data_IF_192719772769
#
_entry.id   IF_192719772769
#
_cell.length_a   1.000
_cell.length_b   1.000
_cell.length_c   1.000
_cell.angle_alpha   90.00
_cell.angle_beta   90.00
_cell.angle_gamma   90.00
#
_symmetry.space_group_name_H-M   'P 1'
#
loop_
_entity.id
_entity.type
_entity.pdbx_description
1 polymer ?
#
# COMPACT_ATOMS: atom_id res chain seq x y z
N UNK A 1 20.18 -28.16 -11.83
CA UNK A 1 20.85 -26.24 -12.08
C UNK A 1 19.36 -25.59 -12.60
N UNK A 2 18.85 -25.01 -11.70
CA UNK A 2 17.90 -24.13 -11.71
C UNK A 2 18.25 -22.61 -12.72
N UNK A 3 17.75 -22.16 -13.45
CA UNK A 3 17.93 -20.98 -14.51
C UNK A 3 16.43 -20.23 -14.76
N UNK A 4 16.68 -19.07 -14.34
CA UNK A 4 15.70 -17.99 -14.61
C UNK A 4 16.35 -16.75 -15.51
N UNK A 5 15.17 -15.86 -16.48
CA UNK A 5 15.77 -14.60 -16.71
C UNK A 5 14.52 -13.84 -16.33
N UNK A 6 15.42 -12.40 -16.13
CA UNK A 6 14.16 -11.34 -15.93
C UNK A 6 14.66 -9.90 -16.58
N UNK A 7 13.59 -9.38 -17.26
CA UNK A 7 13.77 -8.18 -17.79
C UNK A 7 13.47 -6.91 -17.20
N UNK A 8 14.13 -6.27 -16.90
CA UNK A 8 13.73 -4.75 -16.19
C UNK A 8 12.82 -3.91 -17.39
N UNK A 9 12.12 -3.22 -16.94
CA UNK A 9 10.66 -2.83 -17.40
C UNK A 9 10.89 -0.88 -16.97
N UNK A 10 10.36 -0.41 -18.32
CA UNK A 10 10.45 1.48 -17.88
C UNK A 10 9.41 1.71 -16.66
N UNK A 11 10.43 2.91 -15.76
CA UNK A 11 9.32 2.87 -14.78
C UNK A 11 8.10 3.87 -15.80
N UNK A 12 7.07 4.15 -14.13
CA UNK A 12 6.34 4.78 -14.55
C UNK A 12 6.49 6.54 -13.73
N UNK A 13 6.04 7.43 -14.33
CA UNK A 13 6.41 8.55 -13.44
C UNK A 13 5.57 9.24 -12.48
N UNK A 14 5.74 9.81 -11.68
CA UNK A 14 5.05 10.35 -10.74
C UNK A 14 5.24 11.77 -10.94
N UNK A 15 3.97 12.39 -11.52
CA UNK A 15 3.87 13.66 -12.40
C UNK A 15 3.51 14.19 -10.71
N UNK A 16 2.81 14.31 -9.93
CA UNK A 16 2.52 14.55 -8.70
C UNK A 16 1.49 13.86 -7.97
N UNK A 17 2.04 14.22 -6.31
CA UNK A 17 1.30 13.35 -5.69
C UNK A 17 0.79 14.22 -4.43
N UNK A 18 -0.64 13.85 -4.12
CA UNK A 18 -1.21 15.16 -3.00
C UNK A 18 -1.39 14.23 -1.92
N UNK A 19 -1.40 15.03 -0.68
CA UNK A 19 -2.86 14.46 0.08
C UNK A 19 -3.83 15.11 0.24
N UNK A 20 -5.29 15.10 -0.11
CA UNK A 20 -6.42 15.05 -0.21
C UNK A 20 -7.17 14.87 1.10
N UNK A 21 -6.61 13.99 2.23
CA UNK A 21 -7.04 14.17 3.29
C UNK A 21 -6.18 12.93 4.27
N UNK A 22 -6.43 14.07 5.59
CA UNK A 22 -5.41 13.15 6.51
C UNK A 22 -5.71 13.45 7.98
N UNK A 23 -6.71 12.17 8.59
CA UNK A 23 -7.77 12.08 9.37
C UNK A 23 -6.34 11.83 10.50
N UNK A 24 -6.82 12.42 11.40
CA UNK A 24 -5.82 11.86 13.11
C UNK A 24 -6.29 11.54 14.34
N UNK A 25 -6.26 10.75 14.84
CA UNK A 25 -7.05 10.29 15.93
C UNK A 25 -6.60 9.35 17.24
N UNK A 26 -6.76 9.95 18.48
CA UNK A 26 -6.04 9.32 19.67
C UNK A 26 -6.77 8.55 20.57
N UNK A 27 -6.92 7.72 20.57
CA UNK A 27 -7.26 6.90 22.08
C UNK A 27 -6.74 6.41 23.54
N UNK A 28 -7.11 6.93 24.42
CA UNK A 28 -6.19 7.54 25.44
C UNK A 28 -6.52 6.80 26.72
N UNK A 29 -6.18 5.74 27.03
CA UNK A 29 -6.47 4.72 28.65
C UNK A 29 -5.82 5.45 29.56
N UNK A 30 -5.51 4.96 30.87
CA UNK A 30 -4.81 5.21 32.22
C UNK A 30 -3.53 4.48 31.68
N UNK A 31 -3.34 3.65 30.44
CA UNK A 31 -1.90 2.73 30.47
C UNK A 31 -1.49 2.36 29.14
N UNK A 32 -2.05 2.93 28.05
CA UNK A 32 -1.94 3.19 26.80
C UNK A 32 -2.49 4.42 26.14
N UNK A 33 -1.84 4.76 24.79
CA UNK A 33 -1.89 5.83 24.02
C UNK A 33 -1.59 5.48 22.99
N UNK A 34 -2.93 5.02 21.81
CA UNK A 34 -2.78 4.69 20.52
C UNK A 34 -3.20 5.65 19.58
N UNK A 35 -2.50 6.04 18.84
CA UNK A 35 -2.52 6.71 17.46
C UNK A 35 -2.13 6.61 16.42
N UNK A 36 -3.74 6.48 15.65
CA UNK A 36 -3.85 6.35 14.46
C UNK A 36 -3.86 7.52 13.56
N UNK A 37 -3.78 7.32 12.43
CA UNK A 37 -3.31 8.16 10.76
C UNK A 37 -4.39 7.98 10.32
N UNK A 38 -5.25 7.90 9.29
CA UNK A 38 -5.45 7.66 7.83
C UNK A 38 -5.53 8.64 7.04
N UNK A 39 -4.40 8.50 5.99
CA UNK A 39 -4.20 9.50 4.67
C UNK A 39 -4.69 8.66 3.70
N UNK A 40 -5.45 9.95 2.97
CA UNK A 40 -5.96 9.70 1.37
C UNK A 40 -5.46 10.63 0.40
N UNK A 41 -4.32 9.82 -0.32
CA UNK A 41 -3.96 10.18 -1.55
C UNK A 41 -4.42 10.28 -2.82
N UNK A 42 -3.96 11.50 -3.57
CA UNK A 42 -4.22 11.67 -4.98
C UNK A 42 -2.85 11.81 -5.55
N UNK A 43 -2.60 10.73 -6.92
CA UNK A 43 -1.40 10.79 -7.45
C UNK A 43 -1.57 10.98 -8.84
N UNK A 44 -1.32 11.64 -9.79
CA UNK A 44 -1.11 11.55 -10.83
C UNK A 44 0.35 10.92 -11.68
N UNK A 45 0.01 10.04 -12.74
CA UNK A 45 0.99 9.39 -12.81
C UNK A 45 1.09 9.45 -14.76
N UNK A 46 2.04 9.03 -15.30
CA UNK A 46 2.38 8.59 -16.87
C UNK A 46 3.12 7.60 -16.54
N UNK A 47 2.51 6.51 -17.79
CA UNK A 47 3.46 5.33 -18.38
C UNK A 47 3.78 6.09 -19.03
N UNK A 48 5.24 5.37 -19.89
CA UNK A 48 5.91 4.99 -20.90
C UNK A 48 4.95 4.71 -22.02
N UNK A 49 5.33 5.13 -23.49
CA UNK A 49 4.37 4.95 -24.42
C UNK A 49 4.73 3.71 -25.41
N UNK A 50 4.29 2.60 -24.53
CA UNK A 50 4.74 1.62 -25.35
C UNK A 50 3.49 0.53 -26.02
N UNK A 51 4.05 -0.65 -27.36
CA UNK A 51 2.69 -1.20 -27.65
C UNK A 51 2.09 -2.31 -27.22
N UNK A 52 2.59 -2.56 -25.60
CA UNK A 52 2.00 -3.57 -25.50
C UNK A 52 1.60 -2.60 -23.44
N UNK A 53 0.68 -3.97 -23.33
CA UNK A 53 0.35 -3.59 -21.60
C UNK A 53 1.27 -3.70 -20.93
N UNK A 54 1.53 -2.91 -19.52
CA UNK A 54 2.76 -2.56 -18.79
C UNK A 54 2.01 -3.04 -17.49
N UNK A 55 2.89 -3.31 -16.60
CA UNK A 55 2.28 -4.16 -15.02
C UNK A 55 3.25 -3.57 -14.00
N UNK A 56 2.05 -2.77 -12.76
CA UNK A 56 3.22 -1.95 -12.18
C UNK A 56 2.44 -2.62 -10.33
N UNK A 57 3.59 -2.60 -9.38
CA UNK A 57 2.94 -2.71 -7.95
C UNK A 57 2.91 -1.04 -7.81
N UNK A 58 2.38 -0.71 -6.50
CA UNK A 58 2.41 0.38 -5.42
C UNK A 58 2.15 0.15 -4.54
N UNK A 59 3.29 1.22 -3.38
CA UNK A 59 3.39 0.94 -1.87
C UNK A 59 3.83 2.35 -1.41
N UNK A 60 2.97 2.47 -0.12
CA UNK A 60 3.31 3.76 0.59
C UNK A 60 4.24 3.44 1.88
N UNK A 61 5.32 3.89 2.05
CA UNK A 61 6.18 3.82 3.49
C UNK A 61 5.75 5.03 4.36
N UNK A 62 5.15 4.72 5.69
CA UNK A 62 4.94 5.90 6.36
C UNK A 62 6.07 6.10 7.75
N UNK A 63 6.70 6.72 7.30
CA UNK A 63 7.93 7.14 8.95
C UNK A 63 7.38 8.39 10.05
N UNK A 64 7.12 8.28 11.11
CA UNK A 64 7.38 8.75 12.07
C UNK A 64 7.89 8.85 12.79
N UNK A 65 8.21 10.16 13.77
CA UNK A 65 9.52 10.31 15.01
C UNK A 65 8.26 11.00 15.56
N UNK A 66 8.78 10.31 16.52
CA UNK A 66 8.05 10.84 18.29
C UNK A 66 9.27 11.56 18.84
N UNK A 67 9.04 12.57 19.27
CA UNK A 67 9.63 13.68 20.49
C UNK A 67 8.74 12.84 21.79
N UNK A 68 9.56 12.30 22.87
CA UNK A 68 8.83 11.59 23.84
C UNK A 68 9.34 12.63 25.06
N UNK A 69 8.75 12.26 26.24
CA UNK A 69 8.98 13.27 27.69
C UNK A 69 9.12 11.63 28.80
N UNK A 70 9.91 10.83 28.89
CA UNK A 70 9.64 10.16 30.27
C UNK A 70 9.12 10.95 31.48
N UNK A 71 7.81 10.16 31.92
CA UNK A 71 7.17 10.90 32.96
C UNK A 71 7.41 10.84 34.51
N UNK A 72 8.64 9.87 34.53
CA UNK A 72 9.56 10.04 35.85
C UNK A 72 10.56 10.79 35.90
N UNK A 73 11.22 10.75 34.87
CA UNK A 73 13.16 10.97 34.86
C UNK A 73 12.69 12.48 34.15
N UNK A 74 11.70 13.18 33.22
CA UNK A 74 11.62 14.19 32.87
C UNK A 74 12.64 14.47 31.71
N UNK A 75 13.33 13.21 31.22
CA UNK A 75 13.88 13.11 29.94
C UNK A 75 13.34 13.16 28.69
N UNK A 76 13.76 13.61 27.71
CA UNK A 76 13.37 13.45 26.48
C UNK A 76 14.09 12.69 25.88
N UNK A 77 12.82 11.90 25.00
CA UNK A 77 13.69 10.32 24.29
C UNK A 77 13.29 10.82 22.33
N UNK A 78 13.75 10.16 21.36
CA UNK A 78 12.85 10.13 20.59
C UNK A 78 12.86 8.50 19.78
N UNK A 79 11.69 8.21 19.21
CA UNK A 79 11.14 6.84 18.76
C UNK A 79 11.15 7.11 17.54
N UNK A 80 10.99 6.39 16.39
CA UNK A 80 10.91 5.86 15.50
C UNK A 80 9.71 4.68 15.03
N UNK A 81 9.11 5.19 13.93
CA UNK A 81 8.17 3.91 13.76
C UNK A 81 7.87 3.98 12.16
N UNK A 82 8.28 2.47 11.56
CA UNK A 82 7.68 2.76 10.07
C UNK A 82 6.61 1.86 9.51
N UNK A 83 5.70 2.18 8.99
CA UNK A 83 4.86 1.08 8.39
C UNK A 83 4.73 1.35 7.31
N UNK A 84 3.93 -0.16 6.05
CA UNK A 84 4.15 -0.30 5.07
C UNK A 84 2.61 -0.43 4.75
N UNK A 85 1.73 0.20 4.63
CA UNK A 85 0.46 -0.29 4.24
C UNK A 85 -0.19 0.82 2.67
N UNK A 86 -0.88 0.48 2.19
CA UNK A 86 -1.44 0.97 1.66
C UNK A 86 -2.68 0.33 0.74
N UNK A 87 -3.83 1.18 0.40
CA UNK A 87 -4.53 0.43 0.33
C UNK A 87 -5.46 1.15 -1.49
N UNK A 88 -5.70 0.10 -1.96
CA UNK A 88 -6.35 0.58 -3.53
C UNK A 88 -7.94 0.62 -3.68
N UNK A 89 -8.50 0.80 -2.77
CA UNK A 89 -9.86 -0.46 -2.92
C UNK A 89 -10.99 0.74 -3.37
N UNK A 90 -10.79 2.34 -3.23
CA UNK A 90 -11.77 2.59 -3.82
C UNK A 90 -11.04 3.10 -5.04
N UNK A 91 -9.89 2.80 -5.70
CA UNK A 91 -9.33 2.86 -7.38
C UNK A 91 -9.73 1.95 -8.55
N UNK A 92 -9.60 2.54 -9.23
CA UNK A 92 -10.50 1.70 -10.27
C UNK A 92 -9.30 0.68 -10.96
N UNK A 93 -8.02 1.33 -11.35
CA UNK A 93 -6.93 0.61 -11.37
C UNK A 93 -6.80 -0.72 -10.52
N UNK A 94 -6.83 -0.16 -9.67
CA UNK A 94 -6.48 -1.37 -8.58
C UNK A 94 -7.53 -2.14 -8.01
N UNK A 95 -8.84 -2.21 -8.39
CA UNK A 95 -9.87 -3.07 -8.18
C UNK A 95 -10.55 -3.46 -9.54
N UNK A 96 -9.64 -3.28 -10.47
CA UNK A 96 -10.20 -4.18 -12.05
C UNK A 96 -11.38 -3.34 -12.84
N UNK A 97 -11.64 -2.16 -12.70
CA UNK A 97 -13.17 -0.99 -13.18
C UNK A 97 -14.11 -1.62 -11.94
N UNK A 98 -13.80 -1.83 -10.93
CA UNK A 98 -15.00 -2.48 -9.62
C UNK A 98 -14.07 -1.39 -8.38
N UNK A 99 -14.06 -0.27 -8.22
CA UNK A 99 -13.84 -0.13 -7.10
C UNK A 99 -14.60 -0.13 -6.06
N UNK A 100 -14.42 -0.12 -5.11
CA UNK A 100 -15.59 -0.01 -3.87
C UNK A 100 -16.10 1.18 -3.67
N UNK A 101 -17.09 1.16 -2.96
CA UNK A 101 -18.09 2.37 -2.67
C UNK A 101 -17.94 2.56 -1.14
N UNK A 102 -17.80 3.68 -0.92
CA UNK A 102 -17.77 4.31 0.94
C UNK A 102 -19.39 3.98 1.75
N UNK A 103 -20.10 3.32 1.20
CA UNK A 103 -21.48 3.51 1.94
C UNK A 103 -22.35 1.92 1.35
N UNK A 104 -22.02 0.88 0.56
CA UNK A 104 -22.57 -0.10 0.58
C UNK A 104 -22.88 -1.48 1.28
N UNK A 105 -24.32 -0.63 1.48
CA UNK A 105 -25.04 -0.98 2.36
C UNK A 105 -25.55 -2.19 2.13
N UNK A 106 -26.04 -2.38 0.74
CA UNK A 106 -26.46 -3.22 -0.44
C UNK A 106 -26.02 -4.75 -0.07
N UNK A 107 -26.94 -5.59 0.55
CA UNK A 107 -26.47 -7.09 0.96
C UNK A 107 -25.93 -7.85 -0.08
N UNK A 108 -26.80 -7.22 -1.73
CA UNK A 108 -26.92 -7.66 -2.70
C UNK A 108 -25.13 -7.87 -3.09
N UNK A 109 -24.58 -7.02 -2.93
CA UNK A 109 -23.70 -6.66 -3.64
C UNK A 109 -22.16 -6.92 -2.64
N UNK A 110 -22.46 -6.91 -1.49
CA UNK A 110 -21.42 -8.04 -0.53
C UNK A 110 -21.32 -9.32 -1.04
N UNK A 111 -22.45 -9.93 -2.43
CA UNK A 111 -21.67 -11.48 -2.52
C UNK A 111 -20.96 -11.36 -3.61
N UNK A 112 -20.54 -10.80 -4.46
CA UNK A 112 -19.45 -10.67 -5.32
C UNK A 112 -18.21 -10.33 -4.88
N UNK A 113 -17.54 -11.59 -4.57
CA UNK A 113 -16.01 -11.70 -4.16
C UNK A 113 -15.25 -10.55 -4.78
N UNK A 114 -15.06 -9.73 -4.20
CA UNK A 114 -13.93 -9.02 -4.61
C UNK A 114 -12.80 -9.18 -4.26
N UNK A 115 -12.00 -10.06 -5.37
CA UNK A 115 -10.90 -9.93 -4.54
C UNK A 115 -9.58 -8.99 -4.48
N UNK A 116 -9.48 -8.85 -2.67
CA UNK A 116 -8.98 -7.88 -2.53
C UNK A 116 -7.29 -7.91 -2.97
N UNK A 117 -6.48 -6.79 -3.54
CA UNK A 117 -5.53 -6.25 -3.76
C UNK A 117 -4.32 -6.36 -3.02
N UNK A 118 -3.80 -7.01 -2.17
CA UNK A 118 -3.26 -7.11 -0.94
C UNK A 118 -1.74 -6.70 -1.02
N UNK A 119 -1.55 -6.63 -2.36
CA UNK A 119 0.01 -5.95 -3.22
C UNK A 119 -0.09 -4.96 -4.06
N UNK A 120 -1.29 -4.46 -4.16
CA UNK A 120 -1.68 -3.37 -5.31
C UNK A 120 -0.84 -3.51 -6.09
N UNK A 121 -1.19 -4.43 -7.18
CA UNK A 121 -0.71 -4.93 -8.17
C UNK A 121 -1.88 -4.37 -9.26
N UNK A 122 -1.47 -3.25 -10.98
CA UNK A 122 -2.59 -3.42 -11.58
C UNK A 122 -1.55 -2.94 -12.90
N UNK A 123 -2.75 -2.88 -14.25
CA UNK A 123 -2.06 -2.19 -15.36
C UNK A 123 -2.20 -1.10 -15.76
N UNK A 124 -1.93 -0.74 -17.34
CA UNK A 124 -2.10 0.31 -17.70
C UNK A 124 -3.56 0.54 -18.12
N UNK A 125 -4.61 -0.14 -18.43
CA UNK A 125 -5.98 -0.40 -18.90
C UNK A 125 -6.32 0.36 -19.03
N UNK A 126 -6.71 1.25 -17.74
CA UNK A 126 -7.59 2.16 -17.68
C UNK A 126 -6.64 3.67 -17.39
N UNK A 127 -5.17 3.75 -18.11
CA UNK A 127 -4.22 5.00 -17.96
C UNK A 127 -5.36 5.38 -19.55
N UNK A 128 -5.82 6.89 -19.77
CA UNK A 128 -5.83 7.20 -20.83
C UNK A 128 -4.85 8.73 -21.57
N UNK A 129 -4.29 8.69 -22.56
CA UNK A 129 -3.67 8.88 -23.04
C UNK A 129 -2.07 8.83 -22.43
N UNK A 130 -1.80 7.80 -21.73
CA UNK A 130 -0.61 7.28 -20.89
C UNK A 130 -0.98 8.02 -19.03
N UNK A 131 -2.01 8.76 -18.89
CA UNK A 131 -2.12 9.10 -17.44
C UNK A 131 -3.47 9.03 -17.02
N UNK A 132 -3.13 8.90 -15.57
CA UNK A 132 -3.98 8.32 -14.92
C UNK A 132 -3.88 9.05 -13.53
N UNK A 133 -4.78 9.23 -12.78
CA UNK A 133 -5.21 9.69 -11.54
C UNK A 133 -5.81 9.02 -10.33
N UNK A 134 -4.60 8.00 -9.51
CA UNK A 134 -4.90 7.34 -8.43
C UNK A 134 -5.30 7.75 -7.63
N UNK A 135 -5.78 7.06 -6.44
CA UNK A 135 -6.36 7.28 -5.33
C UNK A 135 -6.26 5.99 -4.27
N UNK A 136 -5.53 6.85 -3.21
CA UNK A 136 -4.97 5.15 -2.27
C UNK A 136 -5.23 6.15 -0.92
N UNK A 137 -5.35 5.03 -0.03
CA UNK A 137 -5.76 5.45 1.26
C UNK A 137 -4.66 4.54 1.99
N UNK A 138 -4.02 5.05 3.02
CA UNK A 138 -2.97 5.04 3.72
C UNK A 138 -3.07 4.63 5.36
N UNK A 139 -3.07 4.04 6.27
CA UNK A 139 -3.34 4.07 7.80
C UNK A 139 -1.92 3.52 8.29
N UNK A 140 -1.79 4.47 9.33
CA UNK A 140 -0.84 4.13 10.51
C UNK A 140 -0.78 4.07 11.81
N UNK A 141 -0.66 2.80 12.97
CA UNK A 141 -0.62 2.73 13.98
C UNK A 141 0.56 3.15 15.12
N UNK A 142 0.20 3.76 16.19
CA UNK A 142 1.42 3.52 17.08
C UNK A 142 0.90 3.16 18.38
N UNK A 143 1.11 2.34 19.34
CA UNK A 143 0.73 2.21 20.36
C UNK A 143 2.10 2.78 21.72
N UNK A 144 1.67 3.55 22.08
CA UNK A 144 2.99 4.14 23.51
C UNK A 144 2.38 4.00 24.87
N UNK A 145 3.26 3.43 25.86
CA UNK A 145 3.05 3.58 27.06
C UNK A 145 2.39 4.54 27.54
N UNK A 146 1.45 4.85 27.91
CA UNK A 146 0.78 6.51 28.31
C UNK A 146 1.47 6.64 29.80
N UNK A 147 1.72 5.83 31.03
CA UNK A 147 2.45 5.78 32.49
C UNK A 147 3.82 6.16 32.24
N UNK A 148 4.32 5.94 31.28
CA UNK A 148 5.84 6.17 31.32
C UNK A 148 6.46 7.46 30.39
N UNK A 149 5.79 7.77 29.17
CA UNK A 149 5.74 8.68 28.18
C UNK A 149 4.55 9.84 28.05
N UNK A 150 5.08 10.97 27.69
CA UNK A 150 4.29 11.96 27.14
C UNK A 150 4.79 12.56 25.56
N UNK A 151 3.99 12.58 24.50
CA UNK A 151 3.83 13.20 23.27
C UNK A 151 4.36 14.59 23.49
N UNK A 152 5.75 14.93 23.02
CA UNK A 152 6.11 16.60 22.49
C UNK A 152 5.85 16.95 21.14
N UNK A 153 5.97 16.20 20.61
CA UNK A 153 5.77 16.24 18.90
C UNK A 153 5.76 14.94 18.08
N UNK A 154 5.21 14.65 17.19
CA UNK A 154 5.22 13.90 16.33
C UNK A 154 5.56 14.69 14.53
N UNK A 155 6.55 14.16 13.73
CA UNK A 155 6.86 14.42 12.41
C UNK A 155 6.61 13.36 11.81
N UNK A 156 6.51 13.18 10.40
CA UNK A 156 5.89 12.04 9.75
C UNK A 156 6.98 12.43 8.15
N UNK A 157 6.79 11.84 7.50
CA UNK A 157 6.96 11.53 5.88
C UNK A 157 6.53 10.66 5.48
N UNK A 158 6.09 10.47 4.32
CA UNK A 158 5.58 9.22 3.24
C UNK A 158 6.59 9.27 2.32
N UNK A 159 6.75 7.80 1.70
CA UNK A 159 7.42 7.61 0.37
C UNK A 159 6.76 7.30 0.09
N UNK A 160 5.99 6.98 -1.29
CA UNK A 160 5.01 6.81 -2.28
C UNK A 160 6.28 6.19 -3.66
N UNK A 161 6.20 5.24 -3.65
CA UNK A 161 7.26 3.94 -4.60
C UNK A 161 5.97 3.29 -5.44
N UNK A 162 6.61 3.30 -6.63
CA UNK A 162 5.91 2.47 -7.94
C UNK A 162 6.78 1.54 -8.08
N UNK A 163 6.74 0.51 -8.57
CA UNK A 163 7.27 -0.91 -9.50
C UNK A 163 6.99 -1.24 -10.18
N UNK A 164 8.26 -1.04 -11.68
CA UNK A 164 7.52 -1.88 -12.88
C UNK A 164 8.17 -3.34 -12.19
N UNK A 165 6.95 -3.68 -13.06
CA UNK A 165 6.91 -5.27 -12.63
C UNK A 165 6.66 -6.06 -13.92
N UNK A 166 7.24 -7.22 -14.14
CA UNK A 166 7.26 -8.11 -15.35
C UNK A 166 5.83 -8.64 -15.51
N UNK A 167 5.11 -8.92 -16.52
CA UNK A 167 3.76 -9.76 -16.43
C UNK A 167 3.79 -10.78 -15.98
N UNK A 168 4.93 -12.00 -15.68
CA UNK A 168 4.93 -13.29 -14.89
C UNK A 168 4.72 -12.54 -13.51
N UNK A 169 5.76 -11.97 -12.96
CA UNK A 169 5.17 -11.56 -11.70
C UNK A 169 3.85 -10.86 -11.78
N UNK A 170 3.46 -9.90 -12.29
CA UNK A 170 2.09 -9.57 -12.00
C UNK A 170 1.23 -10.57 -11.46
N UNK A 171 0.97 -11.78 -12.97
CA UNK A 171 0.25 -12.57 -12.28
C UNK A 171 0.48 -13.74 -11.63
N UNK A 172 1.78 -13.75 -11.29
CA UNK A 172 2.12 -14.70 -9.69
C UNK A 172 1.89 -13.69 -8.22
N UNK A 173 1.74 -12.40 -8.69
CA UNK A 173 1.07 -11.75 -7.33
C UNK A 173 -0.72 -11.57 -7.93
N UNK A 174 -0.95 -11.10 -8.68
CA UNK A 174 -2.86 -11.73 -8.60
C UNK A 174 -3.26 -13.29 -8.17
N UNK A 175 -2.21 -14.00 -8.73
CA UNK A 175 -2.48 -15.88 -8.26
C UNK A 175 -2.39 -15.33 -6.34
N UNK A 176 -1.43 -14.60 -5.97
CA UNK A 176 -1.05 -14.27 -4.56
C UNK A 176 -2.26 -13.67 -4.02
N UNK A 177 -3.17 -12.85 -4.46
CA UNK A 177 -4.18 -12.09 -3.51
C UNK A 177 -5.42 -12.77 -3.53
N UNK A 178 -5.66 -13.79 -4.75
CA UNK A 178 -6.35 -14.61 -4.88
C UNK A 178 -6.69 -15.85 -3.93
N UNK A 179 -5.19 -16.18 -3.66
CA UNK A 179 -4.90 -17.57 -2.66
C UNK A 179 -4.92 -16.87 -1.16
N UNK A 180 -5.06 -15.63 -1.06
CA UNK A 180 -5.13 -14.67 0.37
C UNK A 180 -6.64 -14.77 0.97
N UNK A 181 -7.09 -14.63 -0.47
CA UNK A 181 -8.68 -14.20 -0.02
C UNK A 181 -9.37 -15.51 -0.11
N UNK A 182 -8.71 -17.05 -0.52
CA UNK A 182 -9.76 -18.28 -0.39
C UNK A 182 -9.78 -18.59 1.19
N UNK A 183 -10.96 -18.82 1.25
CA UNK A 183 -11.86 -19.44 2.09
C UNK A 183 -11.07 -20.85 2.57
N UNK A 184 -10.06 -21.03 3.27
CA UNK A 184 -9.78 -22.66 2.86
C UNK A 184 -11.47 -23.60 3.61
N UNK A 185 -12.14 -23.20 4.08
CA UNK A 185 -13.50 -23.66 4.57
C UNK A 185 -14.54 -24.26 3.16
N UNK A 186 -14.45 -23.52 1.74
CA UNK A 186 -15.06 -23.68 0.76
C UNK A 186 -14.53 -24.81 -0.24
N UNK A 187 -15.20 -26.19 0.50
CA UNK A 187 -14.58 -27.13 -0.50
C UNK A 187 -14.69 -27.14 -2.38
N UNK A 188 -15.64 -26.35 -2.77
CA UNK A 188 -15.65 -26.21 -3.95
C UNK A 188 -14.95 -25.05 -4.75
N UNK A 189 -14.25 -24.70 -4.43
CA UNK A 189 -13.15 -23.58 -4.85
C UNK A 189 -12.29 -24.18 -6.05
N UNK A 190 -11.91 -23.16 -7.04
CA UNK A 190 -10.94 -24.07 -8.04
C UNK A 190 -9.37 -23.51 -7.15
N UNK A 191 -8.81 -24.63 -7.42
CA UNK A 191 -7.15 -24.64 -7.08
C UNK A 191 -6.85 -23.17 -7.39
N UNK A 192 -6.15 -22.08 -6.53
CA UNK A 192 -5.00 -21.27 -7.20
C UNK A 192 -4.15 -21.54 -8.29
N UNK A 193 -3.93 -21.15 -9.29
CA UNK A 193 -2.20 -22.13 -9.92
C UNK A 193 -1.50 -20.39 -9.98
N UNK A 194 -0.29 -20.89 -9.27
CA UNK A 194 0.84 -19.64 -9.71
C UNK A 194 1.68 -20.12 -10.41
N UNK A 195 1.96 -18.95 -11.52
CA UNK A 195 2.68 -19.07 -12.77
C UNK A 195 4.49 -19.49 -12.65
N UNK A 196 4.92 -19.95 -13.11
CA UNK A 196 6.15 -20.16 -12.85
C UNK A 196 7.09 -19.39 -13.85
N UNK A 197 8.05 -18.77 -13.33
CA UNK A 197 9.27 -18.68 -14.85
C UNK A 197 10.97 -19.14 -14.57
N UNK A 198 10.65 -20.09 -13.28
CA UNK A 198 12.00 -20.52 -13.38
C UNK A 198 12.14 -22.02 -13.80
N UNK A 199 13.36 -22.39 -14.51
CA UNK A 199 13.64 -23.20 -15.53
C UNK A 199 14.42 -24.77 -14.23
N UNK A 200 13.77 -25.89 -14.48
CA UNK A 200 14.04 -26.47 -12.95
C UNK A 200 14.22 -26.40 -11.54
N UNK A 201 12.81 -24.81 -11.51
CA UNK A 201 12.73 -24.92 -9.92
C UNK A 201 11.28 -24.43 -10.12
N UNK A 202 10.69 -23.83 -8.80
CA UNK A 202 9.16 -23.56 -8.54
C UNK A 202 9.60 -21.90 -8.06
N UNK A 203 8.53 -21.19 -8.65
CA UNK A 203 8.51 -19.80 -7.93
C UNK A 203 9.10 -18.83 -9.35
N UNK A 204 8.90 -17.86 -9.14
CA UNK A 204 9.08 -16.40 -9.76
C UNK A 204 10.80 -15.49 -9.52
N UNK A 205 11.12 -15.29 -10.45
CA UNK A 205 12.41 -14.99 -10.23
C UNK A 205 12.17 -13.14 -11.38
N UNK A 206 12.03 -12.12 -10.29
CA UNK A 206 11.65 -10.78 -11.26
C UNK A 206 12.53 -10.15 -10.54
N UNK A 207 13.18 -8.75 -11.19
CA UNK A 207 13.24 -7.26 -10.88
C UNK A 207 12.20 -6.09 -11.30
N UNK A 208 12.27 -5.54 -10.05
CA UNK A 208 11.11 -4.55 -9.79
C UNK A 208 12.58 -3.47 -10.23
N UNK A 209 11.45 -2.29 -10.98
CA UNK A 209 12.21 -1.09 -11.12
C UNK A 209 11.65 0.11 -10.99
N UNK A 210 12.04 0.54 -9.62
CA UNK A 210 11.10 2.18 -8.56
C UNK A 210 11.34 3.01 -9.29
N UNK A 211 10.17 4.03 -9.06
CA UNK A 211 10.29 5.08 -9.12
C UNK A 211 9.38 5.50 -7.43
N UNK A 212 10.20 6.53 -6.82
CA UNK A 212 9.49 7.11 -5.93
C UNK A 212 9.60 8.41 -5.75
N UNK A 213 8.70 9.30 -4.64
CA UNK A 213 8.59 10.39 -4.41
C UNK A 213 8.03 10.60 -2.51
N UNK A 214 8.54 11.64 -2.20
CA UNK A 214 9.08 11.55 -0.37
C UNK A 214 7.68 12.79 0.01
N UNK A 215 7.03 12.75 0.53
CA UNK A 215 5.85 13.91 0.96
C UNK A 215 6.17 13.91 2.42
N UNK A 216 6.04 15.11 3.00
CA UNK A 216 5.88 15.12 4.72
C UNK A 216 4.46 15.41 4.68
N UNK A 217 4.55 14.58 5.95
CA UNK A 217 3.30 14.70 6.54
C UNK A 217 3.00 15.90 7.73
N UNK A 218 1.49 16.02 7.90
CA UNK A 218 1.51 16.92 9.15
C UNK A 218 2.03 17.00 10.05
N UNK A 219 3.04 17.62 11.17
CA UNK A 219 3.17 17.86 12.11
C UNK A 219 2.48 17.86 13.26
N UNK A 220 2.46 17.23 14.22
CA UNK A 220 1.29 17.17 15.80
C UNK A 220 2.28 17.37 16.71
N UNK A 221 1.93 18.75 17.44
CA UNK A 221 2.99 19.17 18.71
C UNK A 221 1.53 19.30 19.46
N UNK A 222 2.54 18.98 20.94
CA UNK A 222 1.74 18.79 22.43
C UNK A 222 0.09 18.54 22.72
N UNK A 223 0.50 17.05 22.74
CA UNK A 223 -0.37 15.65 23.32
C UNK A 223 -0.20 15.55 24.78
#
# INVERSE_FOLDING_TARGET
KANAEATVYEPIEIIKADTIESNHSLSETSESLWIYQATKWKIKLQTPTTNHSQYYRVNIKQTYTYRLTNRKTLQDSTAISTQWECSGYYDTALMDGKPGTPNNSDPIINFIPTINNYYNVFNDAYFTNNQYTMTLDSWYSFLLDNKLYKIKKITGKAIIQYYAISPAEYQYLRAANAYADHDSSNLLETPVIFPNNIKGGIGIFAIENPTETSIPLKSIEDY
#
